data_IF_388238465219
#
_entry.id   IF_388238465219
#
_cell.length_a   1.000
_cell.length_b   1.000
_cell.length_c   1.000
_cell.angle_alpha   90.00
_cell.angle_beta   90.00
_cell.angle_gamma   90.00
#
_symmetry.space_group_name_H-M   'P 1'
#
loop_
_entity.id
_entity.type
_entity.pdbx_description
1 polymer ?
#
# COMPACT_ATOMS: atom_id res chain seq x y z
N UNK A 1 -9.62 -14.43 -3.32
CA UNK A 1 -8.05 -13.40 -3.35
C UNK A 1 -7.97 -12.54 -4.94
N UNK A 2 -7.90 -11.40 -4.96
CA UNK A 2 -8.12 -9.99 -6.21
C UNK A 2 -7.07 -10.65 -7.24
N UNK A 3 -5.78 -11.23 -6.99
CA UNK A 3 -4.45 -10.64 -7.23
C UNK A 3 -4.80 -12.25 -8.39
N UNK A 4 -5.34 -13.24 -8.25
CA UNK A 4 -5.79 -14.34 -9.07
C UNK A 4 -6.83 -13.86 -10.48
N UNK A 5 -7.37 -12.95 -10.39
CA UNK A 5 -8.69 -12.19 -11.12
C UNK A 5 -8.28 -11.25 -12.54
N UNK A 6 -6.84 -10.93 -11.74
CA UNK A 6 -6.02 -9.58 -12.59
C UNK A 6 -5.49 -10.27 -13.97
N UNK A 7 -5.76 -10.16 -15.04
CA UNK A 7 -5.35 -10.16 -16.15
C UNK A 7 -5.12 -9.11 -17.05
N UNK A 8 -4.03 -8.66 -17.20
CA UNK A 8 -3.87 -7.35 -18.04
C UNK A 8 -1.95 -7.54 -18.65
N UNK A 9 -1.68 -6.93 -19.76
CA UNK A 9 -0.49 -6.04 -20.20
C UNK A 9 -0.28 -5.43 -18.72
N UNK A 10 1.33 -6.47 -18.39
CA UNK A 10 2.41 -5.71 -17.25
C UNK A 10 3.33 -5.14 -17.63
N UNK A 11 3.71 -5.19 -18.59
CA UNK A 11 4.64 -4.23 -19.39
C UNK A 11 4.10 -2.55 -18.98
N UNK A 12 2.95 -2.51 -19.98
CA UNK A 12 2.64 -1.65 -20.22
C UNK A 12 0.90 -1.15 -19.16
N UNK A 13 1.42 0.14 -18.20
CA UNK A 13 0.06 0.05 -17.30
C UNK A 13 -1.31 0.98 -18.07
N UNK A 14 -2.16 -0.09 -17.53
CA UNK A 14 -4.09 0.64 -17.96
C UNK A 14 -3.74 1.94 -18.09
N UNK A 15 -5.22 2.30 -19.10
CA UNK A 15 -5.09 3.47 -19.04
C UNK A 15 -5.81 3.88 -17.65
N UNK A 16 -6.81 2.73 -17.33
CA UNK A 16 -7.55 3.61 -15.84
C UNK A 16 -6.87 3.48 -14.64
N UNK A 17 -5.30 3.08 -14.51
CA UNK A 17 -4.19 3.88 -13.88
C UNK A 17 -4.42 5.08 -13.49
N UNK A 18 -4.21 5.76 -14.30
CA UNK A 18 -4.42 7.49 -14.33
C UNK A 18 -5.94 8.00 -14.35
N UNK A 19 -6.23 8.72 -12.73
CA UNK A 19 -6.98 9.45 -13.00
C UNK A 19 -7.45 10.37 -11.62
N UNK A 20 -7.81 11.23 -11.52
CA UNK A 20 -8.00 11.91 -10.19
C UNK A 20 -9.43 12.47 -9.85
N UNK A 21 -9.08 12.35 -8.68
CA UNK A 21 -11.04 11.91 -8.08
C UNK A 21 -11.07 12.19 -6.75
N UNK A 22 -11.94 12.78 -6.01
CA UNK A 22 -12.54 13.01 -4.26
C UNK A 22 -12.44 11.46 -3.85
N UNK A 23 -11.53 11.34 -2.42
CA UNK A 23 -11.63 10.42 -1.83
C UNK A 23 -13.08 9.89 -1.71
N UNK A 24 -14.16 10.36 -1.39
CA UNK A 24 -15.40 9.78 -1.33
C UNK A 24 -15.60 9.26 -2.75
N UNK A 25 -15.41 9.51 -3.85
CA UNK A 25 -15.74 9.09 -5.22
C UNK A 25 -14.97 7.80 -5.49
N UNK A 26 -14.08 7.80 -4.66
CA UNK A 26 -12.91 7.07 -5.27
C UNK A 26 -14.05 5.32 -4.03
N UNK A 27 -14.13 5.69 -2.98
CA UNK A 27 -14.71 5.28 -1.91
C UNK A 27 -16.29 4.33 -2.55
N UNK A 28 -16.84 5.29 -2.91
CA UNK A 28 -18.21 5.17 -3.62
C UNK A 28 -18.16 4.10 -5.13
N UNK A 29 -17.12 4.47 -5.92
CA UNK A 29 -16.78 3.34 -6.84
C UNK A 29 -16.48 1.85 -6.16
N UNK A 30 -15.25 1.94 -5.29
CA UNK A 30 -15.19 0.74 -4.72
C UNK A 30 -16.53 -0.13 -4.60
N UNK A 31 -17.58 0.29 -3.19
CA UNK A 31 -18.59 0.03 -3.08
C UNK A 31 -19.24 -0.24 -4.21
N UNK A 32 -19.53 0.31 -5.35
CA UNK A 32 -20.24 0.16 -6.55
C UNK A 32 -19.21 -1.71 -7.35
N UNK A 33 -18.51 -1.69 -7.15
CA UNK A 33 -17.69 -2.79 -7.68
C UNK A 33 -17.68 -4.23 -7.25
N UNK A 34 -17.68 -3.87 -5.57
CA UNK A 34 -17.33 -4.72 -4.85
C UNK A 34 -18.11 -6.40 -5.05
N UNK A 35 -19.63 -5.40 -4.81
CA UNK A 35 -21.02 -6.77 -4.79
C UNK A 35 -20.55 -7.87 -6.05
N UNK A 36 -20.83 -6.93 -7.18
CA UNK A 36 -20.62 -7.52 -8.24
C UNK A 36 -19.93 -8.60 -8.65
N UNK A 37 -18.49 -7.97 -8.52
CA UNK A 37 -16.94 -9.01 -7.86
C UNK A 37 -17.10 -10.15 -7.43
N UNK A 38 -17.53 -9.72 -5.58
CA UNK A 38 -17.76 -10.68 -4.89
C UNK A 38 -19.20 -12.21 -5.43
N UNK A 39 -20.08 -12.02 -5.68
CA UNK A 39 -21.03 -12.39 -6.45
C UNK A 39 -20.47 -13.72 -7.36
N UNK A 40 -19.80 -13.40 -8.17
CA UNK A 40 -19.09 -14.22 -9.46
C UNK A 40 -17.78 -14.90 -9.03
N UNK A 41 -17.01 -14.80 -7.82
CA UNK A 41 -15.65 -14.87 -7.68
C UNK A 41 -15.37 -16.02 -8.04
N UNK A 42 -16.44 -17.18 -7.44
CA UNK A 42 -15.86 -18.98 -7.26
C UNK A 42 -16.38 -18.97 -8.66
N UNK A 43 -17.52 -18.64 -9.89
CA UNK A 43 -17.25 -19.10 -10.77
C UNK A 43 -16.28 -18.43 -12.10
N UNK A 44 -15.12 -17.32 -11.60
CA UNK A 44 -14.04 -16.84 -11.83
C UNK A 44 -13.01 -17.42 -11.84
N UNK A 45 -12.88 -17.81 -10.51
CA UNK A 45 -12.14 -18.83 -10.42
C UNK A 45 -12.26 -20.63 -10.86
N UNK A 46 -13.17 -20.75 -11.25
CA UNK A 46 -13.61 -22.50 -11.69
C UNK A 46 -13.49 -22.30 -13.20
N UNK A 47 -14.13 -21.48 -13.56
CA UNK A 47 -14.25 -21.11 -15.21
C UNK A 47 -14.43 -20.02 -15.83
N UNK A 48 -13.11 -19.22 -15.74
CA UNK A 48 -12.57 -17.38 -16.50
C UNK A 48 -13.08 -17.40 -17.55
N UNK A 49 -13.60 -18.18 -18.50
CA UNK A 49 -13.76 -18.55 -20.37
C UNK A 49 -15.55 -17.89 -20.14
N UNK A 50 -15.92 -18.46 -18.97
CA UNK A 50 -17.84 -17.91 -18.78
C UNK A 50 -18.23 -16.29 -18.98
N UNK A 51 -16.91 -15.98 -18.17
CA UNK A 51 -17.22 -14.04 -17.22
C UNK A 51 -17.02 -13.30 -19.05
N UNK A 52 -17.96 -12.39 -18.47
CA UNK A 52 -17.67 -10.81 -19.59
C UNK A 52 -16.61 -10.39 -19.41
N UNK A 53 -15.90 -9.64 -20.27
CA UNK A 53 -14.96 -8.96 -20.32
C UNK A 53 -15.03 -7.90 -19.03
N UNK A 54 -16.18 -6.80 -18.99
CA UNK A 54 -15.96 -6.35 -17.99
C UNK A 54 -16.10 -6.74 -16.67
N UNK A 55 -16.04 -7.77 -16.05
CA UNK A 55 -16.20 -8.55 -15.01
C UNK A 55 -14.60 -8.02 -14.43
N UNK A 56 -13.87 -8.87 -15.96
CA UNK A 56 -12.11 -8.49 -15.46
C UNK A 56 -11.82 -7.07 -15.56
N UNK A 57 -12.16 -6.11 -16.03
CA UNK A 57 -12.12 -4.57 -15.95
C UNK A 57 -12.52 -4.13 -14.77
N UNK A 58 -13.58 -4.65 -14.14
CA UNK A 58 -14.28 -3.98 -12.75
C UNK A 58 -13.10 -4.66 -11.92
N UNK A 59 -12.42 -6.00 -11.65
CA UNK A 59 -11.65 -6.65 -10.80
C UNK A 59 -9.90 -5.77 -11.32
N UNK A 60 -9.47 -5.17 -12.06
CA UNK A 60 -8.52 -4.52 -12.35
C UNK A 60 -8.55 -3.13 -11.97
N UNK A 61 -9.60 -2.84 -11.97
CA UNK A 61 -10.47 -1.41 -11.49
C UNK A 61 -10.36 -1.40 -9.61
N UNK A 62 -10.99 -2.45 -9.32
CA UNK A 62 -11.11 -2.20 -7.84
C UNK A 62 -9.28 -2.74 -7.56
N UNK A 63 -8.38 -3.58 -8.02
CA UNK A 63 -7.22 -3.60 -7.74
C UNK A 63 -6.19 -1.80 -7.71
N UNK A 64 -6.85 -1.16 -8.51
CA UNK A 64 -6.36 0.29 -8.71
C UNK A 64 -6.56 1.00 -7.83
N UNK A 65 -7.68 1.02 -7.38
CA UNK A 65 -8.88 2.09 -6.94
C UNK A 65 -7.89 1.57 -5.31
N UNK A 66 -8.09 0.22 -4.62
CA UNK A 66 -7.87 0.01 -3.05
C UNK A 66 -6.89 0.55 -2.44
N UNK A 67 -5.59 0.90 -3.36
CA UNK A 67 -4.49 1.60 -2.69
C UNK A 67 -4.20 3.15 -2.16
N UNK A 68 -5.69 4.11 -2.99
CA UNK A 68 -6.22 4.78 -2.61
C UNK A 68 -6.88 5.03 -0.71
N UNK A 69 -7.27 3.94 -0.30
CA UNK A 69 -7.72 3.52 1.23
C UNK A 69 -6.12 4.10 1.89
N UNK A 70 -5.32 3.37 1.51
CA UNK A 70 -4.00 3.67 2.53
C UNK A 70 -3.45 5.18 2.52
N UNK A 71 -3.49 5.05 1.51
CA UNK A 71 -2.57 6.73 0.72
C UNK A 71 -3.05 7.74 1.34
N UNK A 72 -4.49 7.62 1.38
CA UNK A 72 -5.01 9.18 1.95
C UNK A 72 -5.12 9.01 3.50
N UNK A 73 -5.05 7.85 4.30
CA UNK A 73 -5.16 7.99 5.37
C UNK A 73 -4.00 7.69 5.96
N UNK A 74 -3.16 7.45 5.35
CA UNK A 74 -1.40 7.55 5.43
C UNK A 74 -1.21 9.30 5.44
N UNK A 75 -1.58 9.92 4.61
CA UNK A 75 -1.61 11.31 4.59
C UNK A 75 -2.25 12.39 5.55
N UNK A 76 -3.44 11.59 6.20
CA UNK A 76 -4.14 12.46 7.07
C UNK A 76 -3.60 12.12 8.41
N UNK A 77 -2.94 10.78 8.52
CA UNK A 77 -2.13 10.31 9.71
C UNK A 77 -0.86 11.27 9.63
N UNK A 78 -0.23 11.70 9.10
CA UNK A 78 1.63 12.37 8.59
C UNK A 78 0.89 13.67 9.03
N UNK A 79 0.23 14.44 8.25
CA UNK A 79 0.12 15.69 8.72
C UNK A 79 -0.64 16.34 9.82
N UNK A 80 -1.54 15.34 10.54
CA UNK A 80 -2.22 15.70 11.71
C UNK A 80 -0.97 15.25 12.89
N UNK A 81 -0.12 14.44 12.80
CA UNK A 81 1.38 13.93 13.89
C UNK A 81 2.36 15.04 13.34
N UNK A 82 2.81 15.67 12.17
CA UNK A 82 4.05 16.46 11.51
C UNK A 82 3.58 17.71 11.76
N UNK A 83 2.21 18.33 12.11
CA UNK A 83 1.49 19.57 12.07
C UNK A 83 1.64 20.14 10.84
N UNK A 84 1.86 19.53 9.73
CA UNK A 84 0.83 20.06 8.30
C UNK A 84 -0.12 19.99 8.50
N UNK A 85 -0.85 21.35 7.47
CA UNK A 85 -2.06 21.76 7.37
C UNK A 85 -3.14 20.12 6.76
N UNK A 86 -4.01 20.03 6.78
CA UNK A 86 -4.87 19.62 5.92
C UNK A 86 -5.37 20.34 4.92
N UNK A 87 -5.08 20.09 3.48
CA UNK A 87 -6.24 20.71 2.41
C UNK A 87 -5.79 19.40 1.53
N UNK A 88 -6.87 19.48 0.72
CA UNK A 88 -8.07 18.51 -0.72
C UNK A 88 -6.84 18.16 -1.11
N UNK A 89 -6.71 19.39 -2.19
CA UNK A 89 -5.57 19.31 -3.21
C UNK A 89 -4.21 19.22 -3.41
N UNK A 90 -3.95 19.30 -1.54
CA UNK A 90 -2.22 19.60 -1.80
C UNK A 90 -1.38 18.82 -0.73
N UNK A 91 -0.58 18.41 -1.31
CA UNK A 91 0.29 17.30 -0.21
C UNK A 91 1.15 17.62 0.01
N UNK A 92 1.55 18.21 1.13
CA UNK A 92 2.60 18.96 1.65
C UNK A 92 4.02 17.96 1.72
N UNK A 93 5.24 18.85 2.03
CA UNK A 93 6.55 17.96 1.70
C UNK A 93 6.77 18.08 3.68
N UNK A 94 7.22 16.99 4.00
CA UNK A 94 7.52 17.02 5.17
C UNK A 94 8.49 17.89 5.70
N UNK A 95 9.22 18.44 4.63
CA UNK A 95 10.55 19.64 5.14
C UNK A 95 9.71 21.17 5.28
N UNK A 96 8.05 21.16 4.69
CA UNK A 96 6.99 22.09 5.38
C UNK A 96 6.46 22.25 6.95
N UNK A 97 6.99 20.93 7.31
CA UNK A 97 6.02 21.41 8.73
C UNK A 97 6.86 22.27 9.36
N UNK A 98 8.28 22.78 9.74
CA UNK A 98 8.87 23.85 10.40
C UNK A 98 8.11 25.44 10.30
N UNK A 99 7.30 25.11 8.79
CA UNK A 99 6.26 26.57 8.58
C UNK A 99 5.55 26.68 9.34
N UNK A 100 4.60 25.69 8.93
CA UNK A 100 2.99 25.52 9.72
C UNK A 100 2.71 25.29 10.68
N UNK A 101 3.40 24.42 11.09
CA UNK A 101 3.25 24.01 12.79
C UNK A 101 2.21 23.80 13.10
N UNK A 102 1.24 23.09 12.44
CA UNK A 102 -0.27 23.36 12.72
C UNK A 102 -0.72 22.52 13.77
N UNK A 103 -1.37 23.02 14.95
CA UNK A 103 -1.43 21.99 16.22
C UNK A 103 -3.38 20.80 15.99
N UNK A 104 -3.00 20.16 15.90
CA UNK A 104 -4.27 19.33 16.22
C UNK A 104 -4.29 18.84 17.93
N UNK A 105 -5.97 18.19 17.95
CA UNK A 105 -6.20 18.02 19.56
C UNK A 105 -5.85 16.48 19.49
N UNK A 106 -5.50 16.21 20.59
CA UNK A 106 -4.90 14.75 20.87
C UNK A 106 -5.88 13.24 20.16
N UNK A 107 -7.10 13.85 20.75
CA UNK A 107 -8.21 13.08 20.05
C UNK A 107 -8.03 12.73 18.22
N UNK A 108 -7.90 13.99 17.59
CA UNK A 108 -7.45 14.04 16.17
C UNK A 108 -6.18 12.82 16.00
N UNK A 109 -5.18 13.16 16.69
CA UNK A 109 -4.11 12.37 15.92
C UNK A 109 -4.19 10.71 16.18
N UNK A 110 -5.20 10.40 17.71
CA UNK A 110 -5.77 9.60 17.89
C UNK A 110 -6.33 8.50 17.10
N UNK A 111 -7.32 9.51 16.72
CA UNK A 111 -8.29 9.02 15.47
C UNK A 111 -7.61 8.78 14.11
N UNK A 112 -6.84 9.51 13.63
CA UNK A 112 -5.74 9.49 12.19
C UNK A 112 -5.22 8.03 12.26
N UNK A 113 -4.31 7.84 13.73
CA UNK A 113 -3.82 6.40 13.50
C UNK A 113 -4.94 5.24 13.73
N UNK A 114 -5.84 5.55 14.24
CA UNK A 114 -6.95 4.28 14.24
C UNK A 114 -7.82 4.41 12.75
N UNK A 115 -7.69 5.62 12.51
CA UNK A 115 -8.46 5.15 10.54
C UNK A 115 -7.43 5.01 9.78
N UNK A 116 -5.98 4.97 10.20
CA UNK A 116 -4.79 4.31 9.07
C UNK A 116 -4.84 3.20 9.43
N UNK A 117 -4.73 2.79 10.39
CA UNK A 117 -4.53 1.07 10.61
C UNK A 117 -5.89 0.43 10.14
N UNK A 118 -7.07 1.08 10.42
CA UNK A 118 -8.22 0.56 9.84
C UNK A 118 -8.22 0.80 8.03
N UNK A 119 -6.82 1.65 7.54
CA UNK A 119 -7.72 1.78 5.69
C UNK A 119 -6.39 0.54 5.56
N UNK A 120 -5.66 0.19 6.37
CA UNK A 120 -4.82 -0.65 5.89
C UNK A 120 -5.61 -2.28 5.58
N UNK A 121 -6.14 -2.78 7.10
CA UNK A 121 -7.19 -3.96 7.36
C UNK A 121 -8.09 -3.83 6.30
N UNK A 122 -9.38 -2.71 5.97
CA UNK A 122 -9.63 -2.68 4.54
C UNK A 122 -9.29 -2.75 3.26
N UNK A 123 -8.18 -2.16 3.26
CA UNK A 123 -7.76 -2.64 1.81
C UNK A 123 -7.12 -4.29 1.63
N UNK A 124 -6.61 -4.77 2.90
CA UNK A 124 -6.11 -5.50 2.71
C UNK A 124 -7.56 -6.97 2.34
N UNK A 125 -8.67 -6.94 3.26
CA UNK A 125 -9.56 -7.39 2.91
C UNK A 125 -10.67 -7.45 1.37
N UNK A 126 -10.30 -6.16 1.16
CA UNK A 126 -10.48 -6.14 -0.36
C UNK A 126 -9.95 -6.76 -1.49
N UNK A 127 -8.41 -6.88 -1.14
CA UNK A 127 -7.77 -7.63 -1.83
C UNK A 127 -7.62 -9.24 -1.84
N UNK A 128 -7.99 -9.59 -0.19
CA UNK A 128 -8.72 -10.93 -0.40
C UNK A 128 -9.63 -11.20 -0.82
N UNK A 129 -10.98 -10.87 -0.99
CA UNK A 129 -11.97 -11.01 -1.23
C UNK A 129 -13.13 -11.70 -0.46
N UNK A 130 -12.61 -11.24 0.98
CA UNK A 130 -13.29 -11.94 2.03
C UNK A 130 -14.69 -11.50 2.06
N UNK A 131 -15.60 -12.65 2.89
CA UNK A 131 -16.63 -12.29 2.64
C UNK A 131 -17.57 -11.01 3.41
N UNK A 132 -16.59 -10.78 4.89
CA UNK A 132 -17.16 -9.85 5.31
C UNK A 132 -16.27 -8.12 4.71
N UNK A 133 -15.89 -8.38 3.29
CA UNK A 133 -15.37 -7.19 2.52
C UNK A 133 -16.24 -5.57 2.60
N UNK A 134 -17.67 -5.96 2.12
CA UNK A 134 -18.54 -4.70 1.54
C UNK A 134 -18.76 -4.31 3.16
N UNK A 135 -19.10 -5.30 4.40
CA UNK A 135 -19.36 -4.23 5.79
C UNK A 135 -18.26 -3.87 5.93
N UNK A 136 -17.33 -4.18 6.12
CA UNK A 136 -16.06 -3.28 6.24
C UNK A 136 -15.56 -2.11 6.11
N UNK A 137 -15.80 -2.00 4.23
CA UNK A 137 -15.76 -0.93 3.60
C UNK A 137 -16.86 0.35 4.37
N UNK A 138 -18.21 -0.51 4.46
CA UNK A 138 -19.23 0.39 4.55
C UNK A 138 -19.20 0.92 6.23
N UNK A 139 -18.40 0.33 6.72
CA UNK A 139 -18.10 0.55 8.35
C UNK A 139 -17.07 1.71 7.90
N UNK A 140 -15.79 1.83 7.86
CA UNK A 140 -15.41 2.38 7.30
C UNK A 140 -15.16 4.26 6.68
N UNK A 141 -16.54 3.70 5.67
CA UNK A 141 -16.91 4.96 4.84
C UNK A 141 -17.71 5.54 5.84
N UNK A 142 -18.04 4.88 6.54
CA UNK A 142 -19.44 6.09 7.77
C UNK A 142 -18.43 6.59 8.91
N UNK A 143 -17.27 6.07 9.31
CA UNK A 143 -16.11 6.67 10.01
C UNK A 143 -15.34 7.41 9.40
N UNK A 144 -15.74 7.77 7.98
CA UNK A 144 -14.97 9.00 7.38
C UNK A 144 -14.31 10.12 8.32
N UNK A 145 -13.15 10.18 8.47
CA UNK A 145 -13.13 12.01 8.77
C UNK A 145 -13.70 13.00 8.11
N UNK A 146 -14.45 13.91 8.19
CA UNK A 146 -15.36 15.07 7.42
C UNK A 146 -14.16 16.19 6.59
N UNK A 147 -12.90 15.85 7.27
CA UNK A 147 -11.59 16.68 6.60
C UNK A 147 -11.00 15.94 5.46
N UNK A 148 -10.76 14.70 4.67
CA UNK A 148 -10.62 13.74 4.23
C UNK A 148 -11.40 13.26 3.44
N UNK A 149 -12.83 13.72 2.67
CA UNK A 149 -13.56 13.17 2.27
C UNK A 149 -13.62 13.81 0.74
N UNK A 150 -13.24 15.08 0.82
CA UNK A 150 -12.90 15.72 -0.21
C UNK A 150 -11.04 15.85 -0.56
N UNK A 151 -10.19 14.86 0.27
CA UNK A 151 -8.96 14.85 -0.24
C UNK A 151 -9.09 14.27 -1.90
N UNK A 152 -8.25 15.07 -2.83
CA UNK A 152 -7.85 14.49 -4.56
C UNK A 152 -7.33 13.41 -3.91
N UNK A 153 -7.66 11.95 -4.55
CA UNK A 153 -6.72 10.81 -4.72
C UNK A 153 -6.76 11.06 -5.98
N UNK A 154 -5.16 11.20 -6.26
CA UNK A 154 -4.57 11.08 -7.97
C UNK A 154 -3.68 9.70 -7.49
N UNK A 155 -3.53 9.09 -8.72
CA UNK A 155 -3.51 8.26 -9.40
C UNK A 155 -2.84 8.82 -10.83
N UNK A 156 -1.06 7.91 -11.04
CA UNK A 156 -0.49 8.21 -12.56
C UNK A 156 -0.14 7.24 -13.06
N UNK A 157 0.57 7.00 -14.04
CA UNK A 157 0.58 5.82 -15.10
C UNK A 157 2.39 5.75 -14.99
N UNK A 158 2.28 5.14 -13.63
CA UNK A 158 4.13 4.66 -13.12
C UNK A 158 4.33 3.46 -13.72
N UNK A 159 4.89 3.27 -14.66
CA UNK A 159 5.38 1.88 -15.32
C UNK A 159 6.20 1.07 -14.85
N UNK A 160 6.80 1.58 -13.29
CA UNK A 160 7.28 0.38 -12.26
C UNK A 160 7.04 -0.16 -11.42
N UNK A 161 5.83 0.88 -11.02
CA UNK A 161 5.15 0.57 -9.82
C UNK A 161 4.04 -0.52 -10.67
N UNK A 162 3.54 -0.09 -11.81
CA UNK A 162 2.42 -1.35 -12.20
C UNK A 162 3.47 -2.13 -12.62
N UNK A 163 4.62 -2.56 -13.29
CA UNK A 163 5.50 -3.83 -13.32
C UNK A 163 6.14 -4.57 -11.92
N UNK A 164 5.80 -3.87 -10.74
CA UNK A 164 6.45 -4.78 -9.60
C UNK A 164 4.95 -4.67 -8.65
N UNK A 165 3.96 -4.48 -10.08
CA UNK A 165 2.68 -4.97 -8.85
C UNK A 165 2.30 -6.31 -9.56
N UNK A 166 2.56 -6.87 -10.58
CA UNK A 166 2.11 -8.10 -11.14
C UNK A 166 2.30 -9.25 -9.71
N UNK A 167 1.28 -9.92 -9.70
CA UNK A 167 1.18 -10.86 -8.81
C UNK A 167 2.16 -11.83 -9.00
N UNK A 168 2.53 -12.29 -10.29
CA UNK A 168 3.33 -13.91 -10.30
C UNK A 168 4.66 -13.24 -9.85
N UNK A 169 5.41 -12.46 -9.95
CA UNK A 169 6.67 -11.80 -9.15
C UNK A 169 5.88 -11.72 -7.86
N UNK A 170 4.80 -10.86 -7.65
CA UNK A 170 4.98 -10.87 -6.15
C UNK A 170 4.65 -12.24 -5.66
N UNK A 171 4.12 -13.03 -6.20
CA UNK A 171 3.70 -14.78 -5.89
C UNK A 171 5.75 -15.10 -5.40
N UNK A 172 6.07 -14.90 -6.45
CA UNK A 172 7.51 -15.73 -6.73
C UNK A 172 8.33 -15.30 -5.09
N UNK A 173 8.24 -14.11 -5.32
CA UNK A 173 8.70 -13.16 -3.79
C UNK A 173 8.38 -13.77 -2.56
N UNK A 174 6.76 -14.06 -2.47
CA UNK A 174 6.33 -14.44 -1.08
C UNK A 174 6.49 -16.11 -0.95
N UNK A 175 7.01 -16.60 -1.85
CA UNK A 175 7.58 -18.03 -1.39
C UNK A 175 8.96 -18.11 -1.53
N UNK A 176 9.47 -17.09 -1.96
CA UNK A 176 11.03 -17.12 -1.68
C UNK A 176 11.52 -16.48 -0.01
N UNK A 177 10.62 -15.51 0.32
CA UNK A 177 10.11 -15.48 1.68
C UNK A 177 9.78 -16.50 2.81
N UNK A 178 8.46 -17.37 2.53
CA UNK A 178 8.19 -18.08 3.24
C UNK A 178 8.78 -19.45 2.88
N UNK A 179 10.11 -20.07 2.36
CA UNK A 179 11.23 -21.08 2.49
C UNK A 179 11.88 -20.82 3.25
N UNK A 180 12.23 -19.65 3.90
CA UNK A 180 13.39 -19.12 4.94
C UNK A 180 12.84 -17.97 5.54
N UNK A 181 11.78 -17.66 5.68
CA UNK A 181 11.46 -16.74 6.67
C UNK A 181 9.77 -16.92 7.00
N UNK A 182 9.58 -16.68 8.55
CA UNK A 182 7.98 -16.18 8.39
C UNK A 182 7.99 -15.39 9.40
N UNK A 183 8.02 -14.01 8.60
CA UNK A 183 7.67 -12.34 9.11
C UNK A 183 6.96 -12.68 10.18
N UNK A 184 7.13 -11.72 11.07
CA UNK A 184 5.92 -11.54 12.00
C UNK A 184 5.47 -9.66 11.61
N UNK A 185 5.62 -9.20 10.71
CA UNK A 185 5.33 -7.84 10.22
C UNK A 185 6.34 -7.86 8.84
N UNK A 186 5.58 -7.09 7.99
CA UNK A 186 5.85 -6.11 6.95
C UNK A 186 5.63 -5.12 7.32
N UNK A 187 6.78 -4.00 6.76
CA UNK A 187 6.80 -2.69 6.89
C UNK A 187 6.93 -2.33 5.80
N UNK A 188 6.12 -1.63 4.75
CA UNK A 188 6.43 -1.12 3.26
C UNK A 188 6.74 0.16 3.22
N UNK A 189 7.93 0.79 2.55
CA UNK A 189 8.16 2.07 2.51
C UNK A 189 6.85 2.49 1.02
N UNK A 190 6.25 3.36 1.69
CA UNK A 190 4.97 4.41 0.53
C UNK A 190 5.16 5.24 -0.17
N UNK A 191 5.19 5.62 -1.03
CA UNK A 191 3.73 5.20 -1.41
C UNK A 191 4.00 4.17 -2.92
N UNK A 192 4.93 3.79 -3.32
CA UNK A 192 5.10 2.60 -3.97
C UNK A 192 4.86 1.35 -4.13
N UNK A 193 5.45 0.88 -2.90
CA UNK A 193 4.73 -0.55 -2.44
C UNK A 193 3.68 -0.73 -1.80
N UNK A 194 2.20 0.19 -1.77
CA UNK A 194 1.60 0.06 -1.35
C UNK A 194 0.47 -0.80 -1.61
N UNK A 195 0.81 -0.86 -3.22
CA UNK A 195 -0.62 -1.79 -4.17
C UNK A 195 0.57 -2.98 -3.82
N UNK A 196 1.52 -3.36 -3.87
CA UNK A 196 2.89 -4.83 -4.28
C UNK A 196 2.43 -5.15 -2.58
N UNK A 197 2.46 -4.28 -1.55
CA UNK A 197 2.70 -4.92 -0.28
C UNK A 197 1.30 -5.16 0.54
N UNK A 198 0.20 -4.60 -0.54
CA UNK A 198 -0.77 -5.24 0.15
C UNK A 198 -1.36 -6.80 -0.71
N UNK A 199 -0.69 -7.13 -1.58
CA UNK A 199 -0.85 -8.29 -2.43
C UNK A 199 0.21 -9.69 -1.28
N UNK A 200 1.20 -9.02 -1.21
CA UNK A 200 2.43 -9.81 -0.53
C UNK A 200 1.97 -10.14 0.88
N UNK A 201 1.32 -8.94 1.71
CA UNK A 201 0.95 -9.47 3.11
C UNK A 201 -0.10 -10.75 3.01
N UNK A 202 -0.92 -11.01 2.00
CA UNK A 202 -2.28 -11.79 1.80
C UNK A 202 -1.62 -12.78 1.67
N UNK A 203 -0.83 -12.70 0.87
CA UNK A 203 -0.07 -14.42 0.36
C UNK A 203 0.72 -14.44 1.59
N UNK A 204 1.29 -13.84 2.31
CA UNK A 204 2.11 -14.28 3.81
C UNK A 204 1.05 -14.85 4.80
N UNK A 205 0.45 -14.27 4.74
CA UNK A 205 -0.64 -13.65 5.69
C UNK A 205 -0.43 -13.16 7.17
N UNK A 206 0.79 -12.54 7.05
CA UNK A 206 1.54 -11.22 7.63
C UNK A 206 0.73 -10.13 8.04
N UNK A 207 0.80 -9.00 8.79
CA UNK A 207 0.56 -8.17 9.26
C UNK A 207 1.17 -7.03 8.34
N UNK A 208 0.47 -6.07 7.98
CA UNK A 208 0.96 -5.31 7.04
C UNK A 208 1.06 -3.78 7.54
N UNK A 209 2.12 -2.90 7.65
CA UNK A 209 2.35 -1.69 8.31
C UNK A 209 3.11 -0.79 7.07
N UNK A 210 2.60 0.58 6.90
CA UNK A 210 3.65 1.17 5.58
C UNK A 210 4.19 2.30 6.48
N UNK A 211 5.26 3.25 5.82
CA UNK A 211 6.07 4.04 6.56
C UNK A 211 6.07 5.21 5.00
N UNK A 212 5.88 6.56 5.51
CA UNK A 212 5.67 7.50 4.35
C UNK A 212 7.14 7.76 4.00
N UNK A 213 7.53 7.36 2.59
CA UNK A 213 9.34 7.82 2.43
C UNK A 213 9.31 7.26 0.86
N UNK A 214 9.46 8.64 0.18
CA UNK A 214 9.17 8.84 -1.04
C UNK A 214 10.19 9.59 -1.94
N UNK A 215 11.24 9.43 -2.01
CA UNK A 215 12.21 10.35 -2.57
C UNK A 215 11.73 11.08 -4.23
N UNK A 216 11.12 10.22 -4.64
CA UNK A 216 10.44 10.76 -6.13
C UNK A 216 8.99 11.24 -6.11
N UNK A 217 7.86 10.77 -5.75
CA UNK A 217 6.82 10.93 -5.50
C UNK A 217 6.36 12.56 -4.15
N UNK A 218 7.10 12.63 -3.66
CA UNK A 218 7.35 13.45 -1.82
C UNK A 218 8.53 14.24 -1.32
N UNK A 219 9.57 13.78 -2.12
CA UNK A 219 11.11 14.71 -2.40
C UNK A 219 11.29 14.40 -0.24
N UNK A 220 10.98 13.07 -0.08
CA UNK A 220 11.48 13.10 1.56
C UNK A 220 12.52 12.47 1.52
N UNK A 221 13.51 13.24 2.41
CA UNK A 221 14.45 12.84 2.85
C UNK A 221 15.43 11.30 3.46
N UNK A 222 14.14 11.17 4.14
CA UNK A 222 14.12 10.36 5.26
C UNK A 222 12.58 9.38 5.31
N UNK A 223 12.77 8.37 5.75
CA UNK A 223 10.96 7.79 6.23
C UNK A 223 10.83 8.74 7.45
N UNK A 224 9.64 8.96 7.15
CA UNK A 224 8.85 9.95 8.47
C UNK A 224 7.80 9.10 9.57
N UNK A 225 8.90 8.96 10.22
CA UNK A 225 8.53 8.51 11.23
C UNK A 225 7.81 9.09 12.70
N UNK A 226 6.49 8.86 12.83
CA UNK A 226 5.85 9.37 14.21
C UNK A 226 5.73 8.60 15.62
N UNK A 227 5.48 9.17 16.54
CA UNK A 227 5.65 8.32 18.37
C UNK A 227 4.76 6.93 18.15
N UNK A 228 3.39 7.38 17.17
CA UNK A 228 2.05 6.43 17.09
C UNK A 228 3.09 5.05 16.07
N UNK A 229 3.91 5.49 15.37
CA UNK A 229 4.79 4.27 14.45
C UNK A 229 6.24 3.80 15.22
N UNK A 230 6.54 4.55 16.40
CA UNK A 230 7.09 4.05 16.94
C UNK A 230 6.91 2.80 17.58
N UNK A 231 5.67 3.28 18.70
CA UNK A 231 4.86 2.28 19.41
C UNK A 231 4.28 1.32 18.68
N UNK A 232 3.69 1.24 17.50
CA UNK A 232 3.17 0.08 16.70
C UNK A 232 4.72 -0.86 16.25
N UNK A 233 5.17 -0.39 15.57
CA UNK A 233 6.30 -0.96 15.08
C UNK A 233 7.27 -2.05 16.44
N UNK A 234 6.95 -1.22 17.56
CA UNK A 234 7.53 -2.03 19.25
C UNK A 234 7.12 -3.05 19.53
N UNK A 235 5.70 -3.15 18.79
CA UNK A 235 5.21 -4.13 19.31
C UNK A 235 5.29 -5.79 18.35
N UNK A 236 6.36 -5.58 17.79
CA UNK A 236 6.81 -6.45 16.85
C UNK A 236 8.45 -6.93 17.14
N UNK A 237 8.86 -5.81 17.74
CA UNK A 237 10.38 -5.64 17.99
C UNK A 237 11.55 -7.06 18.27
N UNK A 238 10.73 -8.39 18.65
CA UNK A 238 11.40 -9.66 19.18
C UNK A 238 11.25 -10.15 17.57
N UNK A 239 10.23 -10.19 16.75
CA UNK A 239 10.50 -10.93 15.78
C UNK A 239 10.78 -11.04 13.96
N UNK A 240 11.30 -11.52 13.34
CA UNK A 240 11.74 -10.94 12.01
C UNK A 240 10.80 -10.16 11.54
N UNK A 241 10.88 -8.85 10.98
CA UNK A 241 10.42 -8.40 10.03
C UNK A 241 10.82 -7.77 8.76
N UNK A 242 10.26 -7.94 7.99
CA UNK A 242 10.67 -7.73 6.66
C UNK A 242 10.11 -6.42 6.14
N UNK A 243 11.25 -5.39 5.99
CA UNK A 243 11.11 -4.15 5.42
C UNK A 243 11.45 -4.13 3.74
N UNK A 244 10.17 -3.32 3.18
CA UNK A 244 9.85 -4.08 1.95
C UNK A 244 9.98 -2.55 0.89
N UNK A 245 10.40 -2.55 -0.07
CA UNK A 245 9.98 -1.79 -1.46
C UNK A 245 9.86 -2.34 -2.95
N UNK A 246 8.52 -1.95 -3.45
CA UNK A 246 8.55 -2.35 -4.69
C UNK A 246 9.24 -2.88 -5.69
N UNK A 247 10.23 -1.70 -5.96
CA UNK A 247 11.41 -2.03 -6.88
C UNK A 247 12.75 -1.62 -6.36
N UNK A 248 13.79 -1.80 -7.02
CA UNK A 248 15.36 -1.64 -6.28
C UNK A 248 16.02 -1.44 -7.94
N UNK A 249 16.09 -0.05 -8.09
CA UNK A 249 16.53 0.41 -9.15
C UNK A 249 17.90 0.73 -8.70
N UNK A 250 18.43 2.02 -7.90
CA UNK A 250 19.78 1.97 -7.33
C UNK A 250 19.62 1.79 -6.11
N UNK A 251 18.64 1.73 -5.37
CA UNK A 251 18.66 0.58 -4.26
C UNK A 251 18.87 1.86 -2.74
N UNK A 252 18.44 2.99 -3.02
CA UNK A 252 18.78 4.23 -2.63
C UNK A 252 17.51 4.37 -1.23
N UNK A 253 16.33 4.50 -1.69
CA UNK A 253 14.85 3.84 -0.95
C UNK A 253 15.15 2.78 -0.03
N UNK A 254 15.32 1.48 -0.30
CA UNK A 254 15.11 0.53 0.54
C UNK A 254 16.59 0.82 1.42
N UNK A 255 17.76 0.84 1.33
CA UNK A 255 18.65 1.39 2.04
C UNK A 255 18.64 2.23 3.07
N UNK A 256 18.30 3.71 2.37
CA UNK A 256 17.78 4.28 3.43
C UNK A 256 16.69 3.71 4.68
N UNK A 257 15.55 3.37 4.30
CA UNK A 257 14.51 2.75 4.72
C UNK A 257 15.30 2.12 6.02
N UNK A 258 15.86 0.92 5.07
CA UNK A 258 16.64 -0.16 6.25
C UNK A 258 17.53 0.33 7.15
N UNK A 259 18.47 1.47 7.27
CA UNK A 259 19.48 1.86 8.01
C UNK A 259 18.13 2.62 9.21
N UNK A 260 16.84 3.33 8.44
CA UNK A 260 16.10 3.83 9.31
C UNK A 260 15.69 3.15 10.63
N UNK A 261 15.04 1.85 10.28
CA UNK A 261 14.31 0.98 10.48
C UNK A 261 14.74 -0.26 11.22
N UNK A 262 15.85 -0.36 10.82
CA UNK A 262 16.66 -1.91 11.57
C UNK A 262 16.93 -1.55 12.98
N UNK A 263 17.01 -0.34 13.40
CA UNK A 263 17.02 -0.51 14.99
C UNK A 263 16.15 -0.71 15.97
N UNK A 264 14.76 -0.70 15.33
CA UNK A 264 13.26 -0.75 15.88
C UNK A 264 13.30 -2.21 16.15
N UNK A 265 13.93 -3.09 15.23
CA UNK A 265 13.85 -4.87 15.29
C UNK A 265 15.12 -5.59 16.18
N UNK A 266 15.06 -6.21 16.37
CA UNK A 266 16.16 -7.44 17.37
C UNK A 266 16.61 -8.63 16.11
N UNK A 267 15.40 -8.49 14.46
CA UNK A 267 16.09 -9.10 13.45
C UNK A 267 14.54 -8.63 12.24
N UNK A 268 15.55 -7.80 11.31
CA UNK A 268 14.86 -7.59 10.29
C UNK A 268 15.34 -7.63 8.81
N UNK A 269 15.12 -8.07 8.11
CA UNK A 269 15.31 -8.14 6.11
C UNK A 269 14.36 -7.51 5.29
N UNK A 270 15.48 -7.46 4.10
CA UNK A 270 14.64 -6.49 2.91
C UNK A 270 14.45 -6.99 1.75
N UNK A 271 13.45 -6.53 1.51
CA UNK A 271 12.89 -7.63 0.35
C UNK A 271 12.32 -6.39 -0.97
N UNK A 272 12.07 -7.03 -1.71
CA UNK A 272 11.49 -6.03 -3.32
C UNK A 272 11.02 -7.21 -4.44
N UNK A 273 9.72 -6.92 -4.97
CA UNK A 273 9.57 -7.51 -6.48
C UNK A 273 10.46 -7.63 -7.54
N UNK A 274 11.25 -6.12 -7.52
CA UNK A 274 11.63 -6.19 -8.77
C UNK A 274 12.83 -5.73 -8.31
N UNK A 275 14.09 -6.94 -8.33
CA UNK A 275 15.98 -5.85 -8.46
C UNK A 275 16.29 -5.79 -9.77
N UNK A 276 16.63 -4.79 -10.30
CA UNK A 276 17.52 -3.94 -11.21
C UNK A 276 18.65 -4.71 -11.14
N UNK A 277 18.95 -5.26 -12.33
CA UNK A 277 20.40 -6.50 -12.59
C UNK A 277 21.66 -5.73 -12.07
N UNK A 278 21.24 -4.29 -12.10
CA UNK A 278 23.18 -3.42 -12.07
C UNK A 278 22.71 -2.94 -10.76
N UNK A 279 21.92 -3.15 -9.85
CA UNK A 279 21.64 -2.09 -8.38
C UNK A 279 22.80 -2.97 -7.87
N UNK A 280 23.32 -1.90 -6.92
CA UNK A 280 24.54 -2.05 -5.87
C UNK A 280 23.53 -2.44 -5.05
N UNK A 281 22.23 -2.41 -4.56
CA UNK A 281 21.68 -3.19 -3.16
C UNK A 281 21.13 -4.86 -3.72
N UNK A 282 21.23 -5.19 -2.55
CA UNK A 282 20.67 -6.48 -2.83
C UNK A 282 20.32 -7.22 -1.44
N UNK A 283 18.74 -7.05 -1.68
CA UNK A 283 17.91 -7.01 -0.52
C UNK A 283 18.20 -8.64 -0.02
N UNK A 284 17.56 -9.29 0.83
CA UNK A 284 17.74 -10.55 1.27
C UNK A 284 16.71 -11.21 0.48
N UNK A 285 15.55 -10.45 -0.15
CA UNK A 285 14.82 -11.48 -0.87
C UNK A 285 14.39 -10.51 -2.32
N UNK A 286 14.06 -11.39 -3.46
CA UNK A 286 13.74 -10.81 -4.34
C UNK A 286 13.05 -11.65 -4.89
N UNK A 287 11.61 -11.48 -5.73
CA UNK A 287 10.70 -12.14 -6.62
C UNK A 287 10.98 -12.55 -7.91
N UNK A 288 12.05 -10.98 -8.53
CA UNK A 288 12.99 -11.13 -9.79
C UNK A 288 13.45 -9.77 -10.30
N UNK A 289 15.08 -10.54 -10.86
CA UNK A 289 15.57 -9.63 -11.46
C UNK A 289 15.08 -9.36 -13.02
N UNK A 290 15.56 -8.04 -13.08
CA UNK A 290 14.98 -7.65 -14.23
C UNK A 290 16.11 -6.47 -15.00
N UNK A 291 16.81 -7.07 -16.63
CA UNK A 291 17.03 -5.95 -17.80
C UNK A 291 16.11 -5.19 -17.82
N UNK A 292 16.98 -4.30 -18.62
CA UNK A 292 16.63 -3.29 -19.41
C UNK A 292 16.42 -3.58 -21.14
#
# INVERSE_FOLDING_TARGET
MLHRLIYSDWDNPPECMAFEEPYEEVLARIQALLPGILARKDEALASPATLPPGYWDDCIRLYLLAPALVNIALNFKVCVEQGLPLHPTYYFEITEATRFQAKYPGRMILHANEFFAASIEVARALYALEPGAVARLDQFVQNLPEVVSGFIYTSTKDKYTWRASNPAKIRDLADHVQKHLAPVLIVGAAHGSILSGLVLANLLKTPLYFIRFSMFKRNDPAPVIAPSDVAFLGAYRAGPVLLFDEDVAKGTTLTKFTETLQPFFQESYTASVLRHALSPCTPDFVGRSWHD
#
